data_IF_849175019601
#
_entry.id   IF_849175019601
#
_cell.length_a   1.000
_cell.length_b   1.000
_cell.length_c   1.000
_cell.angle_alpha   90.00
_cell.angle_beta   90.00
_cell.angle_gamma   90.00
#
_symmetry.space_group_name_H-M   'P 1'
#
loop_
_entity.id
_entity.type
_entity.pdbx_description
1 polymer ?
#
# COMPACT_ATOMS: atom_id res chain seq x y z
N UNK A 1 24.93 -7.01 -25.29
CA UNK A 1 23.92 -7.91 -24.20
C UNK A 1 22.89 -6.87 -24.44
N UNK A 2 21.69 -6.96 -25.97
CA UNK A 2 20.82 -5.90 -25.89
C UNK A 2 19.32 -6.25 -24.91
N UNK A 3 19.53 -5.96 -23.68
CA UNK A 3 17.99 -6.10 -22.84
C UNK A 3 16.29 -5.98 -23.61
N UNK A 4 16.10 -6.94 -24.43
CA UNK A 4 15.11 -6.38 -25.02
C UNK A 4 13.55 -6.46 -23.52
N UNK A 5 13.02 -5.17 -23.97
CA UNK A 5 11.94 -4.36 -22.75
C UNK A 5 11.01 -6.17 -22.87
N UNK A 6 10.87 -6.40 -22.00
CA UNK A 6 9.78 -7.47 -21.35
C UNK A 6 8.51 -6.31 -21.58
N UNK A 7 7.80 -6.68 -22.24
CA UNK A 7 6.18 -6.26 -22.69
C UNK A 7 5.34 -7.04 -21.68
N UNK A 8 5.56 -6.36 -20.39
CA UNK A 8 4.30 -7.03 -19.62
C UNK A 8 2.88 -6.44 -20.00
N UNK A 9 2.28 -7.23 -20.42
CA UNK A 9 1.01 -7.24 -20.44
C UNK A 9 0.16 -6.06 -19.93
N UNK A 10 0.07 -4.98 -20.38
CA UNK A 10 -0.77 -4.08 -18.99
C UNK A 10 -2.08 -4.58 -18.66
N UNK A 11 -2.27 -4.85 -17.42
CA UNK A 11 -3.31 -4.80 -16.73
C UNK A 11 -4.39 -3.58 -17.01
N UNK A 12 -5.78 -4.28 -17.81
CA UNK A 12 -6.40 -3.13 -18.32
C UNK A 12 -6.52 -2.07 -17.22
N UNK A 13 -6.34 -0.75 -17.31
CA UNK A 13 -6.42 -0.04 -16.26
C UNK A 13 -7.63 0.34 -16.16
N UNK A 14 -7.72 -0.16 -14.52
CA UNK A 14 -9.46 -0.58 -13.97
C UNK A 14 -9.64 0.91 -13.82
N UNK A 15 -11.37 1.51 -14.07
CA UNK A 15 -11.58 2.79 -14.31
C UNK A 15 -11.60 3.63 -12.60
N UNK A 16 -11.22 4.95 -12.48
CA UNK A 16 -11.21 5.19 -11.24
C UNK A 16 -12.57 5.23 -10.75
N UNK A 17 -13.83 5.18 -11.13
CA UNK A 17 -14.87 4.69 -10.26
C UNK A 17 -14.87 3.50 -9.61
N UNK A 18 -13.94 2.79 -9.72
CA UNK A 18 -13.80 0.94 -9.29
C UNK A 18 -12.96 1.09 -8.02
N UNK A 19 -12.03 1.86 -7.98
CA UNK A 19 -10.41 2.14 -7.17
C UNK A 19 -11.31 2.04 -5.61
N UNK A 20 -12.21 2.94 -5.23
CA UNK A 20 -12.94 3.17 -3.95
C UNK A 20 -13.83 1.79 -3.35
N UNK A 21 -14.32 1.06 -4.20
CA UNK A 21 -14.76 -0.04 -3.75
C UNK A 21 -14.05 -1.55 -3.91
N UNK A 22 -12.72 -1.41 -4.65
CA UNK A 22 -11.75 -2.24 -4.55
C UNK A 22 -10.98 -2.65 -3.20
N UNK A 23 -10.48 -0.58 -2.87
CA UNK A 23 -9.77 -0.43 -1.33
C UNK A 23 -10.57 -1.23 -0.65
N UNK A 24 -11.81 -0.82 -0.62
CA UNK A 24 -12.83 -1.47 0.39
C UNK A 24 -12.74 -2.76 1.15
N UNK A 25 -13.04 -3.64 -0.09
CA UNK A 25 -13.32 -4.95 -0.66
C UNK A 25 -11.50 -5.54 -0.43
N UNK A 26 -10.16 -5.18 -0.74
CA UNK A 26 -9.09 -5.40 0.09
C UNK A 26 -9.19 -5.22 1.40
N UNK A 27 -9.15 -3.90 2.13
CA UNK A 27 -9.17 -3.70 3.50
C UNK A 27 -10.27 -4.50 4.22
N UNK A 28 -11.06 -4.97 3.97
CA UNK A 28 -12.26 -5.89 4.56
C UNK A 28 -11.26 -7.21 4.31
N UNK A 29 -11.33 -7.87 3.44
CA UNK A 29 -10.53 -9.21 2.83
C UNK A 29 -9.31 -9.15 3.94
N UNK A 30 -8.07 -8.20 4.18
CA UNK A 30 -6.86 -8.06 5.09
C UNK A 30 -7.36 -8.03 6.56
N UNK A 31 -8.59 -7.28 7.03
CA UNK A 31 -9.07 -7.12 8.18
C UNK A 31 -9.44 -8.72 8.88
N UNK A 32 -10.71 -9.21 7.63
CA UNK A 32 -11.01 -10.43 7.95
C UNK A 32 -10.31 -11.58 8.22
N UNK A 33 -9.19 -11.57 7.49
CA UNK A 33 -8.08 -12.61 7.17
C UNK A 33 -7.20 -12.39 8.76
N UNK A 34 -6.73 -10.91 9.19
CA UNK A 34 -6.17 -10.67 9.83
C UNK A 34 -6.85 -11.28 11.48
N UNK A 35 -7.71 -11.57 11.78
CA UNK A 35 -8.79 -12.22 12.73
C UNK A 35 -8.54 -13.14 12.85
N UNK A 36 -8.00 -13.89 11.91
CA UNK A 36 -8.48 -15.58 11.51
C UNK A 36 -7.10 -16.28 12.77
N UNK A 37 -7.34 -17.46 13.07
CA UNK A 37 -5.98 -17.97 14.06
C UNK A 37 -4.52 -18.48 12.84
N UNK A 38 -5.12 -18.37 12.19
CA UNK A 38 -3.37 -18.65 11.23
C UNK A 38 -2.85 -16.94 10.77
N UNK A 39 -3.39 -16.01 11.05
CA UNK A 39 -2.88 -14.84 11.27
C UNK A 39 -2.36 -13.93 13.07
N UNK A 40 -2.58 -15.17 13.73
CA UNK A 40 -1.78 -14.73 14.78
C UNK A 40 -0.55 -14.77 15.08
N UNK A 41 0.14 -15.92 14.37
CA UNK A 41 1.73 -15.86 14.55
C UNK A 41 2.00 -14.79 13.50
N UNK A 42 3.29 -14.00 14.21
CA UNK A 42 4.20 -12.55 13.78
C UNK A 42 4.47 -12.92 12.22
N UNK A 43 5.17 -13.54 11.75
CA UNK A 43 5.53 -13.76 11.11
C UNK A 43 4.49 -14.04 9.37
N UNK A 44 3.09 -14.79 9.62
CA UNK A 44 2.03 -14.76 8.37
C UNK A 44 0.98 -13.39 8.58
N UNK A 45 1.19 -13.00 9.89
CA UNK A 45 0.78 -11.44 10.01
C UNK A 45 1.68 -10.53 9.42
N UNK A 46 2.65 -10.31 9.27
CA UNK A 46 3.69 -9.38 8.64
C UNK A 46 3.13 -9.38 6.91
N UNK A 47 3.32 -10.78 6.59
CA UNK A 47 3.26 -10.93 5.62
C UNK A 47 1.51 -11.09 4.47
N UNK A 48 0.68 -11.31 5.52
CA UNK A 48 -0.57 -10.65 4.98
C UNK A 48 -0.29 -9.00 4.78
N UNK A 49 -0.18 -8.22 5.66
CA UNK A 49 0.39 -6.75 5.43
C UNK A 49 0.91 -6.36 4.13
N UNK A 50 1.72 -7.39 4.56
CA UNK A 50 2.94 -6.60 2.80
C UNK A 50 2.25 -7.43 1.38
N UNK A 51 1.41 -8.19 1.80
CA UNK A 51 0.35 -9.00 0.13
C UNK A 51 -0.35 -8.23 0.04
N UNK A 52 -1.43 -7.33 0.74
CA UNK A 52 -2.74 -6.30 1.53
C UNK A 52 -2.26 -5.46 0.54
N UNK A 53 -0.68 -4.73 1.19
CA UNK A 53 -0.46 -3.14 0.73
C UNK A 53 -0.04 -4.01 -0.72
N UNK A 54 0.68 -4.64 -0.84
CA UNK A 54 1.55 -4.59 -2.49
C UNK A 54 0.55 -4.65 -3.29
N UNK A 55 -0.71 -5.32 -3.30
CA UNK A 55 -2.01 -6.14 -4.13
C UNK A 55 -2.56 -4.39 -4.35
N UNK A 56 -2.35 -3.88 -3.02
CA UNK A 56 -3.02 -2.15 -3.19
C UNK A 56 -2.42 -1.41 -4.26
N UNK A 57 -0.98 -1.29 -4.77
CA UNK A 57 -0.03 -0.91 -5.10
C UNK A 57 -0.20 -0.89 -6.32
N UNK A 58 -0.24 -2.68 -6.69
CA UNK A 58 -0.22 -2.79 -8.02
C UNK A 58 -1.54 -2.63 -8.95
N UNK A 59 -2.99 -2.79 -8.13
CA UNK A 59 -4.18 -2.98 -8.70
C UNK A 59 -4.59 -1.29 -8.67
N UNK A 60 -3.59 -0.40 -7.97
CA UNK A 60 -4.31 0.96 -8.25
C UNK A 60 -3.19 2.18 -8.37
N UNK A 61 -2.93 1.71 -9.56
CA UNK A 61 -1.64 2.24 -9.76
C UNK A 61 -1.64 4.03 -10.17
N UNK A 62 -3.15 4.40 -10.27
CA UNK A 62 -3.35 6.05 -10.48
C UNK A 62 -3.64 6.78 -9.16
N UNK A 63 -3.86 5.80 -8.36
CA UNK A 63 -4.09 6.41 -6.30
C UNK A 63 -2.64 7.39 -5.94
N UNK A 64 -3.15 8.18 -5.18
CA UNK A 64 -1.92 8.88 -5.39
C UNK A 64 -1.04 8.04 -4.01
N UNK A 65 0.63 8.03 -4.32
CA UNK A 65 0.79 6.91 -3.06
C UNK A 65 0.89 7.13 -1.80
N UNK A 66 0.97 8.12 -1.28
CA UNK A 66 0.28 8.46 -0.10
C UNK A 66 -0.89 8.05 0.69
N UNK A 67 -2.45 7.87 -0.15
CA UNK A 67 -3.19 7.11 0.12
C UNK A 67 -3.51 5.90 0.74
N UNK A 68 -2.33 5.21 0.25
CA UNK A 68 -2.17 3.46 0.42
C UNK A 68 -1.96 3.29 1.47
N UNK A 69 -0.50 3.46 2.21
CA UNK A 69 -0.03 3.78 3.53
C UNK A 69 -1.21 4.44 4.59
N UNK A 70 -1.58 5.39 3.82
CA UNK A 70 -2.90 5.97 5.60
C UNK A 70 -3.98 5.01 5.20
N UNK A 71 -4.39 4.67 4.04
CA UNK A 71 -6.02 3.26 4.34
C UNK A 71 -5.17 2.20 5.02
N UNK A 72 -4.00 1.99 4.87
CA UNK A 72 -3.53 0.25 5.54
C UNK A 72 -3.42 0.88 7.10
N UNK A 73 -3.07 2.47 7.43
CA UNK A 73 -2.83 2.25 8.99
C UNK A 73 -3.99 2.30 9.34
N UNK A 74 -5.10 2.75 9.10
CA UNK A 74 -6.35 2.58 8.92
C UNK A 74 -7.23 0.98 9.78
N UNK A 75 -6.63 0.22 8.75
CA UNK A 75 -6.99 -1.51 8.41
C UNK A 75 -5.81 -1.80 9.67
N UNK A 76 -4.69 -1.49 10.37
CA UNK A 76 -3.61 -1.77 11.24
C UNK A 76 -4.60 -1.32 12.67
N UNK A 77 -5.25 -0.41 12.32
CA UNK A 77 -5.88 0.44 14.03
C UNK A 77 -7.08 -0.79 13.64
N UNK A 78 -8.11 -1.08 12.73
CA UNK A 78 -8.70 -1.37 13.42
C UNK A 78 -9.07 -2.81 13.26
N UNK A 79 -7.78 -3.61 12.85
CA UNK A 79 -7.43 -4.79 13.10
C UNK A 79 -7.02 -5.24 15.19
N UNK A 80 -6.48 -4.15 15.56
CA UNK A 80 -6.20 -4.03 16.78
C UNK A 80 -7.50 -3.74 17.34
N UNK A 81 -8.26 -3.03 17.12
CA UNK A 81 -9.30 -2.55 17.92
C UNK A 81 -10.31 -3.93 17.78
N UNK A 82 -10.89 -4.27 16.71
CA UNK A 82 -11.41 -5.33 16.90
C UNK A 82 -11.47 -7.03 17.81
N UNK A 83 -10.67 -7.00 18.27
CA UNK A 83 -10.15 -8.02 19.30
C UNK A 83 -10.82 -7.41 20.94
N UNK A 84 -10.47 -6.04 20.72
CA UNK A 84 -10.48 -4.95 22.31
C UNK A 84 -12.11 -5.41 22.25
N UNK A 85 -13.03 -5.42 21.48
CA UNK A 85 -14.67 -5.68 21.50
C UNK A 85 -14.98 -6.76 22.19
N UNK A 86 -13.65 -7.86 21.85
CA UNK A 86 -13.94 -9.23 22.09
C UNK A 86 -13.51 -9.88 23.82
N UNK A 87 -12.95 -8.49 24.47
CA UNK A 87 -12.32 -8.77 25.61
C UNK A 87 -11.18 -8.87 25.89
N UNK A 88 -10.26 -9.04 24.90
CA UNK A 88 -8.72 -9.43 24.31
C UNK A 88 -8.40 -7.96 24.92
N UNK A 89 -6.93 -8.16 25.46
CA UNK A 89 -5.78 -7.27 25.35
C UNK A 89 -5.31 -6.56 23.82
N UNK A 90 -4.81 -5.14 23.78
CA UNK A 90 -4.15 -5.24 22.58
C UNK A 90 -2.47 -5.56 22.56
N UNK A 91 -2.19 -6.74 21.57
CA UNK A 91 -1.08 -7.05 21.57
C UNK A 91 0.21 -6.48 20.88
N UNK A 92 1.41 -5.72 21.40
CA UNK A 92 2.27 -4.65 20.96
C UNK A 92 2.69 -5.63 19.61
N UNK A 93 3.01 -7.06 19.84
CA UNK A 93 3.64 -7.48 18.72
C UNK A 93 2.73 -8.02 17.26
N UNK A 94 1.30 -7.65 17.94
CA UNK A 94 0.40 -7.80 16.30
C UNK A 94 0.81 -6.55 16.12
N UNK A 95 0.62 -5.73 16.55
CA UNK A 95 0.74 -3.79 15.86
C UNK A 95 1.73 -3.89 15.25
N UNK A 96 3.09 -4.33 15.61
CA UNK A 96 4.24 -4.83 15.17
C UNK A 96 4.38 -5.37 13.76
N UNK A 97 4.05 -6.05 13.81
CA UNK A 97 3.94 -7.31 12.58
C UNK A 97 3.17 -6.21 11.80
N UNK A 98 1.78 -5.45 11.93
CA UNK A 98 1.14 -5.00 10.79
C UNK A 98 1.67 -3.68 10.39
N UNK A 99 2.19 -3.23 10.90
CA UNK A 99 2.95 -2.32 10.98
C UNK A 99 4.08 -2.18 10.17
N UNK A 100 4.78 -2.93 10.16
CA UNK A 100 6.13 -3.70 9.62
C UNK A 100 6.00 -4.32 8.12
N UNK A 101 4.53 -4.98 7.82
CA UNK A 101 4.10 -5.47 6.29
C UNK A 101 3.62 -4.30 5.57
N UNK A 102 3.64 -3.64 6.79
CA UNK A 102 2.98 -2.30 5.31
C UNK A 102 4.22 -1.55 5.34
N UNK A 103 5.12 -1.45 6.22
CA UNK A 103 6.27 -0.34 5.91
C UNK A 103 7.32 -0.86 4.71
N UNK A 104 7.03 -2.36 4.85
CA UNK A 104 8.12 -3.25 3.67
C UNK A 104 7.70 -3.05 2.81
N UNK A 105 6.21 -3.10 2.36
CA UNK A 105 5.68 -2.71 1.30
C UNK A 105 6.08 -1.25 0.64
N UNK A 106 5.49 -0.36 1.68
CA UNK A 106 5.84 1.08 1.05
C UNK A 106 6.99 1.92 1.45
N UNK A 107 7.93 1.48 1.89
CA UNK A 107 9.20 1.92 2.40
C UNK A 107 10.37 2.27 1.18
N UNK A 108 10.13 1.14 0.25
CA UNK A 108 11.06 1.37 -1.12
C UNK A 108 10.58 2.83 -2.19
N UNK A 109 9.66 2.64 -1.96
CA UNK A 109 8.63 3.43 -3.15
C UNK A 109 9.21 4.62 -2.45
N UNK A 110 8.99 4.95 -1.03
CA UNK A 110 9.39 6.55 -0.56
C UNK A 110 10.86 6.48 -0.84
N UNK A 111 11.70 5.46 -0.13
CA UNK A 111 13.25 5.70 -0.56
C UNK A 111 13.65 5.85 -2.09
N UNK A 112 13.19 5.61 -2.93
CA UNK A 112 13.49 5.35 -4.23
C UNK A 112 12.78 7.16 -4.73
N UNK A 113 11.58 7.28 -4.23
CA UNK A 113 11.50 8.68 -4.58
C UNK A 113 12.36 9.49 -3.81
N UNK A 114 12.74 9.77 -2.40
CA UNK A 114 13.82 10.11 -2.05
C UNK A 114 15.07 10.54 -2.87
N UNK A 115 15.60 9.65 -3.04
CA UNK A 115 16.53 9.30 -3.76
C UNK A 115 16.50 10.09 -5.36
N UNK A 116 15.47 10.07 -5.59
CA UNK A 116 15.32 11.04 -7.16
C UNK A 116 15.15 12.57 -7.06
N UNK A 117 14.60 12.62 -5.65
CA UNK A 117 14.42 14.37 -5.29
C UNK A 117 16.19 15.19 -5.16
N UNK A 118 16.92 13.91 -4.11
CA UNK A 118 18.37 14.12 -3.72
C UNK A 118 18.91 14.26 -4.95
N UNK A 119 18.56 13.26 -6.51
CA UNK A 119 19.37 13.72 -7.23
C UNK A 119 19.15 14.65 -8.30
N UNK A 120 18.39 15.33 -7.67
CA UNK A 120 17.46 16.24 -8.34
C UNK A 120 16.25 15.85 -9.68
N UNK A 121 16.35 14.70 -9.81
CA UNK A 121 15.11 13.83 -10.77
C UNK A 121 14.29 14.23 -10.58
N UNK A 122 13.30 15.93 -9.90
CA UNK A 122 11.94 16.25 -9.96
C UNK A 122 11.41 16.87 -11.24
N UNK A 123 10.92 15.46 -11.64
CA UNK A 123 9.71 15.47 -12.90
C UNK A 123 8.80 16.70 -12.35
N UNK A 124 8.47 18.02 -12.88
CA UNK A 124 7.78 19.05 -12.80
C UNK A 124 6.23 17.89 -12.91
N UNK A 125 5.48 18.61 -11.36
CA UNK A 125 4.46 17.79 -11.18
C UNK A 125 3.26 17.96 -12.09
N UNK A 126 2.88 17.51 -13.29
CA UNK A 126 2.43 17.76 -14.20
C UNK A 126 1.67 19.21 -15.14
N UNK A 127 0.09 18.91 -15.52
CA UNK A 127 0.22 19.76 -16.80
C UNK A 127 0.26 21.21 -16.36
N UNK A 128 0.63 22.06 -15.80
CA UNK A 128 0.26 23.28 -15.28
C UNK A 128 2.43 24.13 -15.59
N UNK A 129 3.09 22.99 -15.60
CA UNK A 129 4.46 23.47 -15.95
C UNK A 129 4.82 23.79 -17.61
N UNK A 130 3.78 23.08 -18.80
CA UNK A 130 4.00 23.95 -19.59
C UNK A 130 3.31 25.13 -19.45
N UNK A 131 2.31 25.58 -18.63
CA UNK A 131 1.63 27.24 -19.01
C UNK A 131 3.02 28.23 -18.35
N UNK A 132 4.15 27.83 -17.37
CA UNK A 132 4.66 28.87 -17.40
C UNK A 132 6.03 28.67 -18.57
N UNK A 133 6.42 27.91 -19.46
CA UNK A 133 7.42 27.83 -20.22
C UNK A 133 6.95 28.56 -21.64
N UNK A 134 5.38 29.12 -21.69
CA UNK A 134 5.03 29.96 -22.82
C UNK A 134 5.13 31.02 -23.11
N UNK A 135 6.60 31.76 -22.72
CA UNK A 135 6.94 33.00 -22.42
C UNK A 135 7.89 33.17 -23.80
#
# INVERSE_FOLDING_TARGET
MSVQPVHIPALWPLKRPFYMPLAFMLGAVVLGLSLTPFAQAFLPRVLLFYAGTSAAYSLMPFVRRGDIPLVAAWVVLLSELAPCFAGHLMSPANVLADALGVLMAAAPIFIARQRQVLQGDVRPGGRRASEISGV
#
